data_IF_830067430381
#
_entry.id   IF_830067430381
#
_cell.length_a   1.000
_cell.length_b   1.000
_cell.length_c   1.000
_cell.angle_alpha   90.00
_cell.angle_beta   90.00
_cell.angle_gamma   90.00
#
_symmetry.space_group_name_H-M   'P 1'
#
loop_
_entity.id
_entity.type
_entity.pdbx_description
1 polymer ?
#
# COMPACT_ATOMS: atom_id res chain seq x y z
N UNK A 1 22.42 11.34 71.13
CA UNK A 1 23.04 10.62 69.90
C UNK A 1 21.88 10.03 69.41
N UNK A 2 21.55 10.85 67.70
CA UNK A 2 20.66 10.46 66.70
C UNK A 2 21.46 9.35 65.63
N UNK A 3 20.61 8.60 65.19
CA UNK A 3 20.84 7.62 64.15
C UNK A 3 19.25 7.41 63.77
N UNK A 4 19.67 7.84 62.01
CA UNK A 4 19.07 7.62 61.43
C UNK A 4 18.08 6.10 60.85
N UNK A 5 17.32 6.33 60.59
CA UNK A 5 16.39 5.91 59.07
C UNK A 5 16.53 4.63 58.36
N UNK A 6 15.46 4.10 57.50
CA UNK A 6 14.97 3.88 56.07
C UNK A 6 14.86 2.29 55.73
N UNK A 7 13.50 2.42 55.83
CA UNK A 7 13.30 1.13 54.93
C UNK A 7 11.46 0.64 55.18
N UNK A 8 10.68 1.41 54.29
CA UNK A 8 9.85 0.75 53.97
C UNK A 8 8.71 1.96 52.79
N UNK A 9 9.78 2.14 51.10
CA UNK A 9 8.69 3.03 50.38
C UNK A 9 9.34 2.06 49.16
N UNK A 10 9.77 0.93 48.95
CA UNK A 10 9.97 0.30 47.62
C UNK A 10 9.09 -0.05 47.24
N UNK A 11 7.83 -1.00 48.14
CA UNK A 11 7.03 -1.97 47.63
C UNK A 11 5.98 -1.44 47.14
N UNK A 12 5.47 -0.19 47.40
CA UNK A 12 4.29 0.58 46.85
C UNK A 12 4.49 1.26 45.38
N UNK A 13 5.66 1.88 45.18
CA UNK A 13 5.82 2.16 43.77
C UNK A 13 5.85 0.38 43.22
N UNK A 14 6.54 -0.32 42.87
CA UNK A 14 6.61 -1.25 42.31
C UNK A 14 5.35 -1.80 41.93
N UNK A 15 4.33 -2.01 42.87
CA UNK A 15 2.87 -2.60 42.13
C UNK A 15 1.93 -1.28 41.45
N UNK A 16 2.30 -0.08 41.50
CA UNK A 16 1.88 0.90 40.43
C UNK A 16 2.67 0.62 39.22
N UNK A 17 3.73 0.60 38.98
CA UNK A 17 4.18 0.53 37.60
C UNK A 17 3.42 -0.81 36.94
N UNK A 18 3.49 -1.87 37.61
CA UNK A 18 3.19 -3.29 37.12
C UNK A 18 1.43 -3.01 36.98
N UNK A 19 0.54 -2.52 37.87
CA UNK A 19 -0.68 -1.71 37.16
C UNK A 19 -0.53 -1.19 36.23
N UNK A 20 0.30 0.03 35.95
CA UNK A 20 0.37 0.61 34.56
C UNK A 20 0.33 -0.05 33.32
N UNK A 21 0.99 -0.74 33.69
CA UNK A 21 1.85 -1.63 32.28
C UNK A 21 0.92 -2.74 32.24
N UNK A 22 -0.34 -3.29 32.41
CA UNK A 22 -1.21 -4.30 32.24
C UNK A 22 -2.37 -3.55 32.10
N UNK A 23 -2.74 -1.84 32.24
CA UNK A 23 -3.96 -1.47 31.73
C UNK A 23 -3.91 -1.26 29.88
N UNK A 24 -2.44 -0.76 29.26
CA UNK A 24 -2.28 -0.31 28.41
C UNK A 24 -2.53 -1.38 27.34
N UNK A 25 -2.46 -2.28 27.69
CA UNK A 25 -2.20 -3.83 26.63
C UNK A 25 -3.77 -4.00 26.66
N UNK A 26 -4.42 -3.90 27.27
CA UNK A 26 -6.19 -4.57 27.82
C UNK A 26 -7.09 -3.56 26.73
N UNK A 27 -6.59 -2.04 26.93
CA UNK A 27 -7.27 -0.79 26.55
C UNK A 27 -6.92 -0.90 24.74
N UNK A 28 -5.64 -1.82 24.09
CA UNK A 28 -5.53 -1.65 22.85
C UNK A 28 -6.35 -2.89 22.24
N UNK A 29 -6.81 -4.14 22.76
CA UNK A 29 -7.62 -5.08 22.43
C UNK A 29 -9.04 -5.48 22.61
N UNK A 30 -9.65 -4.25 23.84
CA UNK A 30 -10.75 -4.13 24.22
C UNK A 30 -11.57 -3.07 22.87
N UNK A 31 -10.82 -2.14 22.35
CA UNK A 31 -11.30 -1.05 21.13
C UNK A 31 -11.20 -1.99 19.91
N UNK A 32 -10.81 -2.28 19.50
CA UNK A 32 -10.70 -3.50 18.23
C UNK A 32 -12.13 -4.52 17.72
N UNK A 33 -12.05 -4.54 19.11
CA UNK A 33 -13.48 -5.82 18.72
C UNK A 33 -14.78 -5.49 19.06
N UNK A 34 -14.98 -4.01 19.09
CA UNK A 34 -16.34 -3.94 19.12
C UNK A 34 -16.85 -2.68 18.19
N UNK A 35 -16.19 -2.77 16.81
CA UNK A 35 -16.05 -2.13 15.49
C UNK A 35 -16.25 -3.34 14.71
N UNK A 36 -16.41 -4.51 14.76
CA UNK A 36 -16.47 -5.80 13.89
C UNK A 36 -17.84 -6.06 13.83
N UNK A 37 -18.38 -5.19 14.43
CA UNK A 37 -20.08 -6.23 14.34
C UNK A 37 -21.18 -5.86 13.63
N UNK A 38 -20.61 -4.68 12.23
CA UNK A 38 -22.08 -4.29 11.46
C UNK A 38 -21.25 -3.88 10.03
N UNK A 39 -20.54 -4.81 9.30
CA UNK A 39 -20.31 -5.00 7.51
C UNK A 39 -20.40 -6.30 7.61
N UNK A 40 -21.52 -7.34 7.90
CA UNK A 40 -21.99 -8.44 7.20
C UNK A 40 -22.97 -8.36 6.26
N UNK A 41 -21.89 -8.35 5.34
CA UNK A 41 -22.93 -8.64 3.89
C UNK A 41 -22.12 -7.57 2.60
N UNK A 42 -21.43 -8.49 1.79
CA UNK A 42 -20.84 -8.37 0.28
C UNK A 42 -20.48 -9.41 0.05
N UNK A 43 -20.40 -9.97 -1.48
CA UNK A 43 -20.34 -11.69 -1.55
C UNK A 43 -19.60 -11.99 -2.77
N UNK A 44 -18.44 -12.48 -2.13
CA UNK A 44 -18.16 -13.85 -3.01
C UNK A 44 -17.31 -13.46 -4.92
N UNK A 45 -16.64 -14.93 -5.56
CA UNK A 45 -15.57 -14.59 -5.89
C UNK A 45 -15.18 -14.73 -7.46
N UNK A 46 -13.79 -15.22 -7.78
CA UNK A 46 -13.73 -15.15 -9.19
C UNK A 46 -14.23 -15.57 -10.38
N UNK A 47 -14.51 -15.37 -11.99
CA UNK A 47 -14.40 -15.48 -13.14
C UNK A 47 -15.35 -16.66 -13.65
N UNK A 48 -16.31 -16.67 -12.49
CA UNK A 48 -17.54 -17.67 -13.23
C UNK A 48 -18.67 -17.87 -12.58
N UNK A 49 -19.75 -16.61 -11.89
CA UNK A 49 -20.90 -16.82 -11.90
C UNK A 49 -21.79 -15.54 -11.16
N UNK A 50 -23.24 -15.24 -11.79
CA UNK A 50 -23.94 -14.41 -11.81
C UNK A 50 -23.74 -12.99 -11.73
N UNK A 51 -23.82 -11.88 -12.85
CA UNK A 51 -24.00 -10.42 -12.42
C UNK A 51 -24.87 -10.47 -11.06
N UNK A 52 -23.76 -9.93 -9.95
CA UNK A 52 -24.08 -8.95 -9.02
C UNK A 52 -24.19 -7.74 -9.76
N UNK A 53 -25.97 -7.23 -10.24
CA UNK A 53 -26.41 -6.19 -10.40
C UNK A 53 -26.62 -5.12 -9.30
N UNK A 54 -25.36 -4.43 -9.60
CA UNK A 54 -25.35 -2.98 -9.08
C UNK A 54 -23.96 -2.27 -9.15
N UNK A 55 -23.31 -2.45 -10.24
CA UNK A 55 -22.29 -1.89 -10.79
C UNK A 55 -22.24 -0.94 -12.16
N UNK A 56 -22.22 0.30 -11.85
CA UNK A 56 -22.36 0.52 -13.92
C UNK A 56 -21.18 0.47 -14.71
N UNK A 57 -19.60 -0.25 -13.89
CA UNK A 57 -18.85 -0.07 -14.59
C UNK A 57 -18.20 -0.88 -15.49
N UNK A 58 -18.02 -1.24 -16.61
CA UNK A 58 -17.50 -2.49 -17.50
C UNK A 58 -15.62 -2.77 -16.96
N UNK A 59 -15.24 -3.83 -16.82
CA UNK A 59 -13.75 -4.23 -16.40
C UNK A 59 -13.49 -4.82 -17.65
N UNK A 60 -12.64 -4.53 -17.84
CA UNK A 60 -11.57 -5.05 -18.66
C UNK A 60 -10.36 -5.55 -18.22
N UNK A 61 -10.32 -7.35 -18.21
CA UNK A 61 -8.99 -7.35 -17.88
C UNK A 61 -7.80 -7.38 -19.52
N UNK A 62 -6.50 -7.66 -18.66
CA UNK A 62 -5.29 -7.94 -19.78
C UNK A 62 -5.01 -6.58 -20.59
N UNK A 63 -5.31 -5.06 -20.01
CA UNK A 63 -5.56 -3.72 -20.93
C UNK A 63 -4.13 -3.25 -20.83
N UNK A 64 -3.80 -2.84 -21.68
CA UNK A 64 -2.39 -1.83 -21.77
C UNK A 64 -2.78 -0.48 -21.34
N UNK A 65 -2.16 0.23 -20.40
CA UNK A 65 -1.98 1.10 -19.95
C UNK A 65 -0.79 2.05 -19.61
N UNK A 66 -0.13 1.52 -21.35
CA UNK A 66 1.35 2.49 -21.37
C UNK A 66 1.49 4.29 -21.77
N UNK A 67 0.21 4.82 -21.91
CA UNK A 67 -0.40 5.97 -21.73
C UNK A 67 -1.14 6.63 -21.05
N UNK A 68 -1.43 6.00 -19.59
CA UNK A 68 -2.43 6.33 -18.65
C UNK A 68 -2.38 7.66 -18.27
N UNK A 69 -3.32 8.62 -18.07
CA UNK A 69 -3.17 9.92 -17.84
C UNK A 69 -2.81 9.76 -16.65
N UNK A 70 -1.89 10.99 -15.92
CA UNK A 70 -1.60 11.58 -14.80
C UNK A 70 -2.92 11.28 -14.04
N UNK A 71 -3.04 10.22 -12.92
CA UNK A 71 -3.81 10.61 -12.09
C UNK A 71 -4.18 12.34 -11.06
N UNK A 72 -4.84 12.66 -10.81
CA UNK A 72 -5.14 14.12 -9.86
C UNK A 72 -5.86 13.27 -8.82
N UNK A 73 -6.25 12.11 -8.62
CA UNK A 73 -6.80 11.78 -7.45
C UNK A 73 -6.08 11.02 -7.25
N UNK A 74 -6.40 10.63 -5.97
CA UNK A 74 -4.90 9.68 -5.20
C UNK A 74 -5.40 7.81 -5.24
N UNK A 75 -4.30 6.91 -5.77
CA UNK A 75 -4.60 5.40 -5.61
C UNK A 75 -5.49 5.32 -4.77
N UNK A 76 -6.60 4.55 -4.42
CA UNK A 76 -6.69 3.62 -3.43
C UNK A 76 -6.50 1.83 -3.43
N UNK A 77 -6.61 1.44 -2.18
CA UNK A 77 -6.48 0.29 -1.86
C UNK A 77 -7.35 -0.75 -2.14
N UNK A 78 -7.67 -1.36 -2.89
CA UNK A 78 -9.02 -2.05 -3.43
C UNK A 78 -8.40 -3.55 -4.00
N UNK A 79 -8.93 -4.91 -3.06
CA UNK A 79 -8.34 -6.19 -2.75
C UNK A 79 -9.09 -6.60 -4.11
N UNK A 80 -10.13 -6.22 -4.84
CA UNK A 80 -10.76 -6.36 -6.25
C UNK A 80 -10.77 -5.24 -7.84
N UNK A 81 -10.90 -5.91 -8.40
CA UNK A 81 -11.57 -4.80 -9.32
C UNK A 81 -12.92 -4.10 -9.64
N UNK A 82 -13.76 -4.80 -9.12
CA UNK A 82 -14.99 -4.42 -8.00
C UNK A 82 -15.38 -3.64 -7.42
N UNK A 83 -14.19 -3.77 -6.38
CA UNK A 83 -14.16 -2.66 -5.53
C UNK A 83 -13.49 -1.55 -6.22
N UNK A 84 -12.72 -1.66 -7.00
CA UNK A 84 -11.63 -0.54 -7.48
C UNK A 84 -12.89 0.22 -8.21
N UNK A 85 -13.78 -0.56 -8.85
CA UNK A 85 -14.89 0.11 -9.66
C UNK A 85 -15.97 0.98 -8.30
N UNK A 86 -15.95 0.38 -7.51
CA UNK A 86 -17.14 0.93 -6.04
C UNK A 86 -16.19 2.09 -6.06
N UNK A 87 -14.73 2.18 -5.57
CA UNK A 87 -14.21 3.21 -5.19
C UNK A 87 -13.85 4.54 -6.34
N UNK A 88 -14.36 4.13 -7.55
CA UNK A 88 -14.59 5.28 -8.85
C UNK A 88 -15.87 5.72 -9.04
N UNK A 89 -17.19 4.75 -8.88
CA UNK A 89 -17.63 5.64 -8.63
C UNK A 89 -18.53 6.44 -7.71
N UNK A 90 -18.12 5.86 -6.43
CA UNK A 90 -18.14 6.86 -5.33
C UNK A 90 -17.14 8.12 -5.46
N UNK A 91 -16.52 8.39 -6.44
CA UNK A 91 -15.87 9.95 -6.54
C UNK A 91 -16.84 10.75 -8.43
N UNK A 92 -17.34 11.35 -8.08
CA UNK A 92 -17.88 11.78 -9.07
C UNK A 92 -17.11 12.79 -10.39
N UNK A 93 -15.36 12.66 -10.41
CA UNK A 93 -14.73 12.83 -10.75
C UNK A 93 -13.78 12.00 -11.92
N UNK A 94 -14.11 10.33 -11.09
CA UNK A 94 -13.70 9.64 -12.12
C UNK A 94 -14.67 8.92 -12.78
N UNK A 95 -13.76 8.88 -14.16
CA UNK A 95 -14.39 8.06 -15.70
C UNK A 95 -13.58 6.74 -15.74
N UNK A 96 -12.69 6.42 -15.19
CA UNK A 96 -12.21 5.48 -15.46
C UNK A 96 -11.06 4.89 -14.42
N UNK A 97 -10.84 4.08 -14.16
CA UNK A 97 -10.06 3.07 -13.24
C UNK A 97 -9.01 2.27 -13.66
N UNK A 98 -7.64 2.13 -13.09
CA UNK A 98 -6.73 1.19 -13.34
C UNK A 98 -6.76 0.07 -12.15
N UNK A 99 -6.76 -1.16 -12.08
CA UNK A 99 -6.82 -2.19 -10.72
C UNK A 99 -5.51 -2.87 -11.33
N UNK A 100 -4.54 -2.68 -10.81
CA UNK A 100 -3.31 -3.09 -10.67
C UNK A 100 -2.60 -3.44 -9.10
N UNK A 101 -2.33 -4.72 -8.92
CA UNK A 101 -1.62 -5.08 -7.74
C UNK A 101 -2.16 -4.95 -6.64
N UNK A 102 -3.74 -4.89 -6.39
CA UNK A 102 -4.51 -4.75 -5.15
C UNK A 102 -4.66 -3.05 -5.02
N UNK A 103 -4.07 -2.03 -6.15
CA UNK A 103 -4.96 -0.78 -6.39
C UNK A 103 -5.46 -0.53 -7.06
N UNK A 104 -6.44 0.50 -6.80
CA UNK A 104 -7.33 1.17 -7.98
C UNK A 104 -6.94 2.56 -7.79
N UNK A 105 -6.43 2.81 -9.12
CA UNK A 105 -5.82 4.39 -9.89
C UNK A 105 -6.62 4.76 -10.21
N UNK A 106 -7.49 5.34 -9.49
CA UNK A 106 -9.00 6.43 -10.34
C UNK A 106 -8.34 7.22 -11.27
N UNK A 107 -9.04 7.89 -12.06
CA UNK A 107 -9.11 8.56 -13.45
C UNK A 107 -9.97 9.32 -14.09
N UNK A 108 -9.74 10.91 -13.89
CA UNK A 108 -10.56 11.36 -14.36
C UNK A 108 -10.68 11.93 -16.21
N UNK A 109 -9.99 10.93 -16.86
CA UNK A 109 -10.25 10.79 -18.09
C UNK A 109 -9.89 9.79 -18.80
N UNK A 110 -10.44 9.37 -19.55
CA UNK A 110 -9.99 7.54 -20.82
C UNK A 110 -9.30 7.75 -21.57
N UNK A 111 -8.49 9.34 -21.62
CA UNK A 111 -7.74 9.86 -23.10
C UNK A 111 -6.73 8.90 -22.18
N UNK A 112 -5.52 8.17 -23.08
CA UNK A 112 -4.52 7.38 -23.11
C UNK A 112 -4.42 6.17 -22.31
N UNK A 113 -5.64 6.01 -22.03
CA UNK A 113 -6.01 4.43 -22.06
C UNK A 113 -6.87 3.64 -23.18
N UNK A 114 -7.69 4.61 -24.09
CA UNK A 114 -8.11 4.15 -25.25
C UNK A 114 -7.44 4.20 -26.49
N UNK A 115 -6.91 4.07 -27.01
CA UNK A 115 -7.74 2.40 -27.49
C UNK A 115 -7.28 0.95 -26.68
N UNK A 116 -8.05 0.27 -26.05
CA UNK A 116 -7.35 -0.90 -25.33
C UNK A 116 -6.94 -1.71 -26.13
N UNK A 117 -5.50 -1.39 -25.89
CA UNK A 117 -4.45 -2.60 -26.88
C UNK A 117 -4.60 -3.62 -25.38
N UNK A 118 -4.69 -5.54 -25.95
CA UNK A 118 -4.55 -5.99 -24.67
C UNK A 118 -2.98 -6.48 -24.23
N UNK A 119 -2.88 -6.43 -22.98
CA UNK A 119 -1.40 -6.50 -22.53
C UNK A 119 -1.55 -7.30 -21.23
N UNK A 120 -1.00 -8.32 -20.88
CA UNK A 120 -1.20 -8.92 -19.15
C UNK A 120 -0.71 -7.67 -18.30
N UNK A 121 -1.69 -8.28 -17.30
CA UNK A 121 -1.33 -7.73 -15.87
C UNK A 121 -2.09 -6.29 -14.95
N UNK A 122 -2.95 -5.77 -16.55
CA UNK A 122 -3.85 -4.65 -15.67
C UNK A 122 -5.22 -4.70 -15.80
N UNK A 123 -6.63 -4.20 -14.97
CA UNK A 123 -7.31 -4.39 -15.09
C UNK A 123 -7.70 -2.72 -15.54
N UNK A 124 -8.60 -2.48 -16.59
CA UNK A 124 -9.00 -1.57 -16.54
C UNK A 124 -10.61 -1.35 -16.26
N UNK A 125 -11.05 0.02 -15.66
CA UNK A 125 -12.53 -0.24 -15.14
C UNK A 125 -12.93 1.40 -15.48
N UNK A 126 -14.15 1.16 -16.70
CA UNK A 126 -15.05 2.15 -17.18
C UNK A 126 -16.24 2.39 -16.49
N UNK A 127 -16.01 3.38 -16.01
CA UNK A 127 -17.94 4.10 -15.49
C UNK A 127 -18.36 4.20 -16.54
N UNK A 128 -20.05 3.78 -16.55
CA UNK A 128 -20.86 4.27 -17.25
C UNK A 128 -21.48 5.43 -17.11
N UNK A 129 -20.23 6.26 -17.51
CA UNK A 129 -20.58 7.64 -17.27
C UNK A 129 -21.11 8.30 -19.11
N UNK A 130 -22.46 8.36 -19.37
CA UNK A 130 -23.08 8.84 -20.71
C UNK A 130 -22.08 10.16 -21.26
N UNK A 131 -21.39 9.58 -21.85
CA UNK A 131 -20.69 10.77 -22.55
C UNK A 131 -21.06 10.85 -23.18
N UNK A 132 -21.87 12.54 -22.91
CA UNK A 132 -22.30 13.24 -24.17
C UNK A 132 -20.96 13.59 -24.89
N UNK A 133 -20.47 13.15 -25.54
CA UNK A 133 -19.69 13.81 -26.24
C UNK A 133 -20.19 15.27 -27.41
N UNK A 134 -19.90 15.71 -26.85
CA UNK A 134 -19.47 17.78 -26.71
C UNK A 134 -19.36 17.56 -28.09
N UNK A 135 -19.25 17.01 -29.49
CA UNK A 135 -18.71 16.95 -30.74
C UNK A 135 -18.66 18.51 -31.12
N UNK A 136 -17.44 19.59 -30.78
CA UNK A 136 -17.67 20.72 -31.29
C UNK A 136 -17.10 20.99 -32.48
N UNK A 137 -18.00 20.72 -33.57
CA UNK A 137 -17.70 20.59 -35.24
C UNK A 137 -17.13 22.21 -35.32
N UNK A 138 -16.38 21.97 -35.17
CA UNK A 138 -15.57 23.92 -36.21
C UNK A 138 -15.61 23.89 -37.47
N UNK A 139 -16.54 24.30 -37.74
CA UNK A 139 -16.50 24.88 -39.63
C UNK A 139 -15.49 25.27 -39.76
N UNK A 140 -14.27 24.39 -40.67
CA UNK A 140 -13.36 25.36 -40.93
C UNK A 140 -14.11 25.77 -42.52
N UNK A 141 -13.37 27.18 -42.48
CA UNK A 141 -13.69 28.07 -43.39
C UNK A 141 -13.17 27.89 -44.87
N UNK A 142 -13.96 27.61 -46.18
CA UNK A 142 -13.15 27.66 -47.54
C UNK A 142 -11.52 28.14 -47.70
N UNK A 143 -10.60 28.00 -47.47
CA UNK A 143 -9.80 28.58 -48.01
C UNK A 143 -9.20 28.37 -49.45
N UNK A 144 -9.01 29.07 -50.30
CA UNK A 144 -9.49 29.34 -51.77
C UNK A 144 -7.46 29.17 -52.12
N UNK A 145 -7.51 27.74 -52.58
CA UNK A 145 -5.98 27.57 -52.74
C UNK A 145 -5.48 28.15 -53.98
N UNK A 146 -4.93 29.08 -54.64
CA UNK A 146 -4.50 29.07 -56.30
C UNK A 146 -3.19 28.39 -56.09
N UNK A 147 -3.39 28.03 -57.67
CA UNK A 147 -2.17 27.20 -57.84
C UNK A 147 -1.11 27.38 -58.95
N UNK A 148 0.19 27.24 -58.37
CA UNK A 148 1.19 28.07 -59.43
C UNK A 148 1.98 26.60 -59.42
N UNK A 149 2.07 26.58 -60.68
CA UNK A 149 3.10 25.51 -61.31
C UNK A 149 4.45 25.51 -61.31
N UNK A 150 5.53 25.10 -60.25
CA UNK A 150 6.58 25.35 -60.27
C UNK A 150 7.47 23.74 -60.54
N UNK A 151 8.52 23.94 -61.31
CA UNK A 151 9.01 23.05 -62.02
C UNK A 151 9.66 22.17 -60.72
N UNK A 152 9.94 20.28 -61.10
CA UNK A 152 10.42 19.71 -59.53
C UNK A 152 11.96 20.17 -59.32
N UNK A 153 12.67 20.15 -58.36
CA UNK A 153 13.06 20.45 -57.04
C UNK A 153 13.42 18.70 -56.48
N UNK A 154 14.88 18.46 -56.51
CA UNK A 154 14.93 17.26 -55.93
C UNK A 154 14.69 17.51 -54.42
N UNK A 155 13.65 16.24 -53.97
CA UNK A 155 13.37 16.27 -52.39
C UNK A 155 14.63 15.85 -51.75
N UNK A 156 14.80 17.00 -50.58
CA UNK A 156 15.77 16.19 -49.22
C UNK A 156 15.01 15.22 -48.45
N UNK A 157 15.32 13.95 -48.54
CA UNK A 157 14.55 12.86 -47.63
C UNK A 157 14.85 13.92 -46.26
N UNK A 158 13.80 14.32 -45.72
CA UNK A 158 13.95 14.50 -44.14
C UNK A 158 13.46 12.85 -43.48
N UNK A 159 14.48 12.64 -42.66
CA UNK A 159 14.47 11.81 -41.70
C UNK A 159 13.66 11.98 -40.98
N UNK A 160 12.56 11.24 -40.79
CA UNK A 160 11.60 10.93 -39.68
C UNK A 160 11.84 11.61 -38.32
N UNK A 161 11.44 12.27 -37.70
CA UNK A 161 11.90 13.13 -36.20
C UNK A 161 11.72 11.28 -35.32
N UNK A 162 12.56 10.86 -34.80
CA UNK A 162 12.38 10.01 -33.78
C UNK A 162 11.77 10.38 -33.07
N UNK A 163 10.81 8.90 -32.97
CA UNK A 163 9.85 8.97 -32.66
C UNK A 163 10.35 8.94 -31.00
N UNK A 164 9.83 9.24 -29.86
CA UNK A 164 10.21 9.33 -28.33
C UNK A 164 9.95 7.79 -28.38
N UNK A 165 10.98 7.66 -27.55
CA UNK A 165 11.29 5.71 -27.13
C UNK A 165 9.55 6.10 -25.72
N UNK A 166 8.74 5.03 -26.35
CA UNK A 166 7.47 4.85 -25.20
C UNK A 166 8.05 5.64 -24.42
N UNK A 167 7.92 6.72 -23.38
CA UNK A 167 8.07 6.83 -22.21
C UNK A 167 7.48 5.75 -21.49
N UNK A 168 7.76 4.92 -20.68
CA UNK A 168 7.15 3.99 -20.06
C UNK A 168 6.59 4.53 -18.43
N UNK A 169 5.34 5.55 -19.12
CA UNK A 169 4.74 5.97 -18.11
C UNK A 169 3.65 4.71 -17.32
N UNK A 170 4.55 3.98 -16.32
CA UNK A 170 3.89 2.98 -15.56
C UNK A 170 3.12 4.30 -14.65
N UNK A 171 1.85 3.64 -14.11
CA UNK A 171 1.46 4.68 -13.42
C UNK A 171 2.24 5.01 -11.95
N UNK A 172 2.24 6.37 -12.06
CA UNK A 172 3.24 6.97 -10.58
C UNK A 172 3.43 5.69 -9.56
N UNK A 173 4.53 5.22 -8.93
CA UNK A 173 5.07 4.08 -8.22
C UNK A 173 4.00 4.29 -6.96
N UNK A 174 3.52 3.37 -6.06
CA UNK A 174 3.12 3.66 -4.66
C UNK A 174 3.68 3.84 -4.02
N UNK A 175 4.24 4.76 -2.98
CA UNK A 175 4.91 5.19 -2.07
C UNK A 175 4.38 4.37 -0.71
N UNK A 176 5.09 4.02 0.21
CA UNK A 176 4.16 2.92 1.33
C UNK A 176 5.02 3.90 2.73
N UNK A 177 4.36 4.25 3.12
CA UNK A 177 4.95 5.01 4.77
C UNK A 177 4.92 3.41 5.88
N UNK A 178 6.29 3.93 6.11
CA UNK A 178 6.89 2.92 7.46
C UNK A 178 6.59 3.10 8.83
N UNK A 179 5.78 2.89 9.60
CA UNK A 179 5.96 3.53 10.90
C UNK A 179 6.79 2.42 11.82
N UNK A 180 8.17 2.60 12.51
CA UNK A 180 8.91 1.87 13.08
C UNK A 180 8.13 2.33 14.67
N UNK A 181 8.35 1.36 15.03
CA UNK A 181 8.30 1.68 16.56
C UNK A 181 9.43 0.45 17.62
N UNK A 182 10.05 1.13 18.29
CA UNK A 182 11.14 0.37 19.43
C UNK A 182 11.36 0.67 20.61
N UNK A 183 11.14 -0.48 21.56
CA UNK A 183 11.24 0.11 22.91
C UNK A 183 12.53 0.59 23.27
N UNK A 184 13.76 0.05 22.39
CA UNK A 184 14.99 0.30 22.85
C UNK A 184 16.35 1.11 21.84
N UNK A 185 15.44 1.58 20.75
CA UNK A 185 16.80 1.70 19.69
C UNK A 185 16.47 3.24 19.49
N UNK A 186 17.27 4.09 19.85
CA UNK A 186 17.25 5.78 19.63
C UNK A 186 17.75 6.04 17.71
N UNK A 187 17.85 4.98 17.41
CA UNK A 187 17.66 4.91 15.75
C UNK A 187 16.56 4.68 14.86
N UNK A 188 15.84 3.73 15.64
CA UNK A 188 14.63 2.94 14.91
C UNK A 188 15.23 2.07 14.31
N UNK A 189 16.19 1.59 14.06
CA UNK A 189 16.77 0.50 13.10
C UNK A 189 16.45 -1.43 13.32
N UNK A 190 15.77 -1.83 12.51
CA UNK A 190 14.63 -2.79 13.01
C UNK A 190 16.03 -4.00 12.95
N UNK A 191 16.78 -3.50 11.65
CA UNK A 191 17.80 -4.81 11.85
C UNK A 191 18.92 -4.70 12.70
N UNK A 192 18.73 -3.92 13.84
CA UNK A 192 20.04 -4.13 15.29
C UNK A 192 18.83 -4.13 16.16
N UNK A 193 17.68 -3.87 16.17
CA UNK A 193 17.02 -3.87 17.05
C UNK A 193 15.82 -4.92 17.21
N UNK A 194 15.81 -6.05 18.03
CA UNK A 194 14.54 -6.73 18.17
C UNK A 194 13.22 -6.65 18.47
N UNK A 195 13.41 -5.53 18.95
CA UNK A 195 12.55 -4.76 20.01
C UNK A 195 11.28 -4.02 19.18
N UNK A 196 11.83 -3.47 17.67
CA UNK A 196 11.31 -2.87 16.84
C UNK A 196 10.02 -3.80 16.33
N UNK A 197 8.99 -2.89 16.35
CA UNK A 197 7.79 -3.50 15.35
C UNK A 197 7.57 -2.50 14.14
N UNK A 198 7.18 -2.50 13.00
CA UNK A 198 6.88 -2.10 11.78
C UNK A 198 5.49 -2.34 11.25
N UNK A 199 4.73 -1.04 11.20
CA UNK A 199 3.69 -1.28 10.31
C UNK A 199 3.60 -0.36 8.97
N UNK A 200 3.27 -1.16 8.18
CA UNK A 200 3.13 -0.37 6.77
C UNK A 200 1.56 0.51 6.44
N UNK A 201 1.50 1.72 6.02
CA UNK A 201 0.62 2.14 5.58
C UNK A 201 0.59 2.88 3.76
N UNK A 202 -0.12 2.67 3.44
CA UNK A 202 0.16 3.19 1.49
C UNK A 202 -0.50 4.19 1.35
N UNK A 203 0.63 5.47 1.28
CA UNK A 203 0.42 6.81 0.67
C UNK A 203 -1.00 7.21 0.15
N UNK A 204 -1.39 8.23 0.59
CA UNK A 204 -2.58 8.33 0.39
C UNK A 204 -3.80 7.81 0.45
N UNK A 205 -3.53 6.56 1.29
CA UNK A 205 -4.70 5.29 1.21
C UNK A 205 -5.38 5.36 2.82
N UNK A 206 -6.70 5.74 2.89
CA UNK A 206 -7.61 5.66 4.06
C UNK A 206 -7.74 4.61 4.86
N UNK A 207 -6.60 4.00 6.26
CA UNK A 207 -7.28 2.78 6.62
C UNK A 207 -8.34 2.94 7.33
N UNK A 208 -8.97 1.32 7.91
CA UNK A 208 -10.27 0.82 7.97
C UNK A 208 -9.97 2.03 9.65
N UNK A 209 -9.03 2.56 9.94
CA UNK A 209 -9.36 3.47 11.42
C UNK A 209 -9.80 4.82 10.91
N UNK A 210 -9.71 5.20 9.59
CA UNK A 210 -9.78 6.32 9.34
C UNK A 210 -9.06 7.40 9.86
N UNK A 211 -7.63 7.00 9.23
CA UNK A 211 -6.85 7.45 8.84
C UNK A 211 -5.68 7.08 7.93
N UNK A 212 -5.57 8.66 6.62
CA UNK A 212 -4.51 8.42 5.52
C UNK A 212 -2.72 8.93 5.94
N UNK A 213 -2.50 8.37 5.71
CA UNK A 213 -1.03 8.95 5.57
C UNK A 213 -0.89 9.62 4.60
N UNK A 214 0.34 10.53 4.23
CA UNK A 214 0.45 11.31 3.40
C UNK A 214 1.40 12.28 3.37
N UNK A 215 2.76 11.58 2.16
CA UNK A 215 4.37 12.01 2.24
C UNK A 215 4.53 12.74 1.55
N UNK A 216 4.97 14.18 2.68
CA UNK A 216 5.59 15.23 1.83
C UNK A 216 7.57 15.01 1.64
N UNK A 217 7.89 16.03 1.25
CA UNK A 217 9.41 15.97 0.88
C UNK A 217 10.42 15.75 2.57
N UNK A 218 9.47 16.37 3.17
CA UNK A 218 10.28 16.17 4.97
C UNK A 218 9.43 15.92 5.72
N UNK A 219 8.26 15.47 5.49
CA UNK A 219 7.12 15.39 6.36
C UNK A 219 6.02 14.16 6.12
N UNK A 220 5.42 13.49 6.73
CA UNK A 220 3.82 12.91 6.97
C UNK A 220 3.51 13.64 7.80
N UNK A 221 2.02 13.78 6.47
CA UNK A 221 0.89 14.25 7.31
C UNK A 221 0.44 12.99 7.50
N UNK A 222 -0.34 12.61 9.01
CA UNK A 222 -1.42 11.87 9.36
C UNK A 222 -2.53 12.53 9.61
N UNK A 223 -3.70 12.18 8.70
CA UNK A 223 -4.54 12.71 8.53
C UNK A 223 -6.07 12.13 9.16
N UNK A 224 -6.52 12.39 10.27
CA UNK A 224 -7.48 11.90 10.28
C UNK A 224 -9.18 12.10 10.52
N UNK A 225 -9.98 11.24 10.14
CA UNK A 225 -11.40 11.23 9.88
C UNK A 225 -12.39 11.04 11.07
N UNK A 226 -13.43 11.22 9.84
CA UNK A 226 -14.62 10.80 11.23
C UNK A 226 -15.01 8.59 11.24
N UNK A 227 -14.79 8.80 9.81
CA UNK A 227 -14.63 7.12 9.61
C UNK A 227 -13.68 6.37 8.48
N UNK A 228 -14.04 5.29 8.45
CA UNK A 228 -13.06 4.57 7.76
C UNK A 228 -13.02 4.74 6.01
N UNK A 229 -14.15 5.93 5.72
CA UNK A 229 -14.39 6.56 4.60
C UNK A 229 -13.55 7.21 3.90
N UNK A 230 -12.75 7.94 5.22
CA UNK A 230 -12.34 8.96 5.38
C UNK A 230 -12.37 10.35 4.08
N UNK A 231 -14.13 10.59 4.26
CA UNK A 231 -14.94 11.36 3.59
C UNK A 231 -14.75 13.16 4.49
N UNK A 232 -14.74 13.15 5.98
CA UNK A 232 -15.07 14.07 6.87
C UNK A 232 -13.57 14.25 7.59
N UNK A 233 -12.51 15.43 7.00
CA UNK A 233 -11.64 14.89 7.59
C UNK A 233 -11.68 16.12 9.38
N UNK A 234 -10.91 15.16 10.50
CA UNK A 234 -11.22 15.91 11.71
C UNK A 234 -10.17 16.65 12.38
N UNK A 235 -8.71 16.09 11.91
CA UNK A 235 -7.64 16.72 12.43
C UNK A 235 -6.52 16.35 11.17
N UNK A 236 -5.41 17.21 11.23
CA UNK A 236 -4.18 16.68 10.62
C UNK A 236 -2.87 16.68 11.63
N UNK A 237 -2.25 16.12 11.94
CA UNK A 237 -0.71 16.01 12.02
C UNK A 237 0.21 15.91 11.17
N UNK A 238 1.60 16.33 11.54
CA UNK A 238 2.45 16.36 10.95
C UNK A 238 4.05 15.47 11.73
N UNK A 239 4.58 14.77 10.70
CA UNK A 239 5.45 14.08 11.76
C UNK A 239 6.89 14.37 10.67
N UNK A 240 8.08 14.23 11.07
CA UNK A 240 8.80 14.04 10.56
C UNK A 240 9.57 12.94 9.87
N UNK A 241 10.43 13.01 8.43
CA UNK A 241 10.42 11.52 8.42
C UNK A 241 11.85 11.53 8.27
N UNK A 242 12.08 10.11 8.60
CA UNK A 242 13.82 9.48 8.85
C UNK A 242 14.14 9.85 10.28
N UNK A 243 13.29 10.42 11.30
CA UNK A 243 13.88 11.09 12.35
C UNK A 243 13.38 9.82 13.52
N UNK A 244 13.84 9.35 13.95
CA UNK A 244 13.77 8.52 15.81
C UNK A 244 13.78 9.63 16.65
N UNK A 245 12.41 9.24 17.04
CA UNK A 245 12.40 10.73 17.89
C UNK A 245 11.46 9.37 19.42
N UNK A 246 11.88 9.89 20.87
CA UNK A 246 11.19 9.32 21.88
C UNK A 246 10.24 9.83 22.17
N UNK A 247 8.94 8.90 21.80
CA UNK A 247 7.53 9.21 22.41
C UNK A 247 7.11 9.48 23.88
N UNK A 248 5.92 9.95 24.01
CA UNK A 248 5.65 9.62 25.61
C UNK A 248 5.81 8.43 26.17
N UNK A 249 6.70 8.13 26.79
CA UNK A 249 6.95 7.00 27.52
C UNK A 249 8.86 6.29 26.81
N UNK A 250 8.72 5.44 27.38
CA UNK A 250 10.19 4.88 26.95
C UNK A 250 10.56 4.08 25.39
N UNK A 251 9.53 4.30 24.24
CA UNK A 251 9.52 3.96 23.20
C UNK A 251 9.86 4.92 22.21
N UNK A 252 10.64 4.22 21.21
CA UNK A 252 11.32 5.36 20.05
C UNK A 252 10.69 5.16 18.81
N UNK A 253 9.82 5.88 18.23
CA UNK A 253 9.22 6.24 16.73
C UNK A 253 10.08 6.86 15.85
N UNK A 254 9.71 6.22 14.70
CA UNK A 254 10.48 6.54 13.20
C UNK A 254 9.17 6.49 11.83
N UNK A 255 9.02 7.29 11.40
CA UNK A 255 8.40 7.16 10.04
C UNK A 255 8.65 7.48 8.85
N UNK A 256 8.88 6.55 8.07
CA UNK A 256 9.81 6.48 6.81
C UNK A 256 8.61 6.63 5.47
N UNK A 257 9.05 7.89 4.26
CA UNK A 257 8.33 7.85 3.56
C UNK A 257 9.18 7.13 2.35
N UNK A 258 8.65 5.70 2.23
CA UNK A 258 9.22 5.11 1.16
C UNK A 258 8.34 5.35 -0.03
N UNK A 259 9.10 5.84 -1.01
CA UNK A 259 8.47 6.18 -2.24
C UNK A 259 9.42 5.42 -3.02
N UNK A 260 8.72 4.39 -4.22
CA UNK A 260 9.56 3.44 -5.04
C UNK A 260 9.06 4.09 -6.57
N UNK A 261 9.69 4.16 -7.51
CA UNK A 261 9.34 4.99 -9.21
C UNK A 261 8.76 3.56 -9.96
N UNK A 262 8.78 1.98 -9.15
CA UNK A 262 8.23 1.00 -9.72
C UNK A 262 7.42 0.34 -9.09
N UNK A 263 5.96 -0.31 -9.16
CA UNK A 263 5.31 -1.61 -8.05
C UNK A 263 6.11 -2.75 -7.68
N UNK A 264 5.68 -2.88 -6.57
CA UNK A 264 6.30 -4.41 -6.22
C UNK A 264 5.60 -5.15 -7.32
N UNK A 265 6.67 -5.92 -8.00
CA UNK A 265 5.88 -6.86 -9.19
C UNK A 265 5.31 -8.26 -8.50
N UNK A 266 3.94 -8.64 -9.09
CA UNK A 266 3.59 -9.89 -8.47
C UNK A 266 4.43 -10.98 -9.26
N UNK A 267 4.19 -12.18 -8.71
CA UNK A 267 4.63 -13.26 -9.05
C UNK A 267 5.96 -13.55 -9.15
N UNK A 268 6.63 -12.69 -8.58
CA UNK A 268 7.86 -13.02 -7.84
C UNK A 268 7.95 -13.84 -6.67
N UNK A 269 8.99 -14.47 -6.42
CA UNK A 269 9.21 -15.80 -5.34
C UNK A 269 9.79 -14.74 -3.95
N UNK A 270 9.06 -15.11 -2.63
CA UNK A 270 9.24 -14.67 -1.39
C UNK A 270 10.01 -15.94 -0.52
N UNK A 271 11.13 -16.45 0.34
CA UNK A 271 11.65 -17.50 0.93
C UNK A 271 11.86 -16.36 2.36
N UNK A 272 11.22 -16.92 3.03
CA UNK A 272 10.65 -16.38 4.77
C UNK A 272 11.33 -17.73 5.47
N UNK A 273 12.96 -17.24 5.95
CA UNK A 273 13.22 -18.09 6.87
C UNK A 273 13.31 -17.80 8.25
N UNK A 274 12.70 -18.39 9.57
CA UNK A 274 12.83 -18.32 11.07
C UNK A 274 13.58 -19.12 11.41
N UNK A 275 14.77 -18.84 12.37
CA UNK A 275 15.51 -19.55 13.27
C UNK A 275 15.56 -19.52 14.30
N UNK A 276 15.70 -20.10 15.21
CA UNK A 276 15.82 -19.60 16.41
C UNK A 276 17.36 -19.43 16.85
N UNK A 277 18.35 -19.26 16.68
CA UNK A 277 19.48 -19.59 16.81
C UNK A 277 20.29 -18.35 15.80
N UNK A 278 20.43 -18.71 14.20
CA UNK A 278 21.16 -18.02 13.15
C UNK A 278 20.63 -18.39 11.83
N UNK A 279 20.39 -17.99 10.45
CA UNK A 279 20.16 -18.18 9.79
C UNK A 279 21.27 -18.83 8.39
N UNK A 280 21.97 -18.39 8.97
CA UNK A 280 23.39 -19.05 8.41
C UNK A 280 24.22 -20.79 9.45
N UNK A 281 23.62 -21.00 10.44
CA UNK A 281 24.09 -22.04 11.09
C UNK A 281 24.00 -23.54 10.44
N UNK A 282 23.38 -23.63 9.48
CA UNK A 282 22.97 -25.15 8.89
C UNK A 282 22.73 -25.80 10.26
N UNK A 283 22.01 -25.37 11.08
CA UNK A 283 20.91 -26.18 12.11
C UNK A 283 19.56 -26.69 11.67
N UNK A 284 19.18 -27.44 11.61
CA UNK A 284 17.94 -28.03 11.37
C UNK A 284 16.72 -27.58 11.94
N UNK A 285 16.66 -26.51 12.00
CA UNK A 285 15.66 -25.89 13.57
C UNK A 285 15.08 -24.64 12.15
N UNK A 286 15.49 -24.32 11.57
CA UNK A 286 14.80 -23.38 10.45
C UNK A 286 13.29 -23.58 10.20
N UNK A 287 12.41 -22.61 10.56
CA UNK A 287 11.27 -23.23 9.29
C UNK A 287 11.13 -22.11 8.19
N UNK A 288 10.87 -22.32 6.93
CA UNK A 288 10.77 -21.77 5.65
C UNK A 288 9.78 -21.88 5.06
N UNK A 289 9.05 -20.83 4.73
CA UNK A 289 7.85 -20.06 4.19
C UNK A 289 8.33 -19.72 2.92
N UNK A 290 7.32 -20.22 1.62
CA UNK A 290 7.86 -19.12 0.52
C UNK A 290 6.45 -19.02 0.36
N UNK A 291 6.47 -17.50 0.02
CA UNK A 291 5.29 -16.85 -0.92
C UNK A 291 5.63 -16.54 -2.23
N UNK A 292 4.79 -16.76 -3.26
CA UNK A 292 4.59 -15.91 -4.03
C UNK A 292 4.22 -14.07 -4.33
N UNK A 293 4.80 -13.17 -4.53
CA UNK A 293 4.42 -12.29 -4.27
C UNK A 293 2.93 -11.68 -5.41
N UNK A 294 2.04 -10.78 -4.51
CA UNK A 294 0.58 -10.80 -4.90
C UNK A 294 -0.46 -11.51 -4.76
N UNK A 295 0.19 -12.97 -4.39
CA UNK A 295 -0.69 -14.04 -4.11
C UNK A 295 -1.56 -14.51 -2.62
N UNK A 296 -2.58 -14.74 -2.59
CA UNK A 296 -2.93 -14.83 -1.02
C UNK A 296 -2.48 -16.21 -0.83
N UNK A 297 -2.17 -16.22 0.86
CA UNK A 297 -1.53 -17.33 1.24
C UNK A 297 -2.46 -17.76 2.63
N UNK A 298 -2.50 -18.86 3.31
CA UNK A 298 -2.51 -19.28 3.98
C UNK A 298 -1.33 -18.33 5.65
N UNK A 299 -2.40 -17.26 6.51
CA UNK A 299 -1.12 -16.75 7.55
C UNK A 299 -0.04 -18.22 7.82
N UNK A 300 0.79 -18.37 7.82
CA UNK A 300 2.27 -19.44 7.86
C UNK A 300 3.01 -18.29 9.46
N UNK A 301 2.76 -16.75 9.26
CA UNK A 301 3.66 -16.23 9.98
C UNK A 301 2.46 -15.60 11.20
N UNK A 302 1.85 -15.96 11.77
CA UNK A 302 0.88 -15.33 12.85
C UNK A 302 1.61 -14.76 13.87
N UNK A 303 2.78 -15.15 14.32
CA UNK A 303 3.58 -13.92 15.06
C UNK A 303 4.06 -12.50 14.86
N UNK A 304 3.95 -12.44 13.38
CA UNK A 304 4.98 -11.73 13.06
C UNK A 304 3.89 -10.83 11.83
N UNK A 305 2.22 -11.14 11.94
CA UNK A 305 1.63 -10.23 11.37
C UNK A 305 0.58 -10.86 11.73
N UNK A 306 -1.05 -10.00 12.74
CA UNK A 306 -2.37 -10.88 12.17
C UNK A 306 -3.04 -11.39 10.96
N UNK A 307 -4.03 -12.21 11.47
CA UNK A 307 -4.78 -12.20 10.27
C UNK A 307 -4.98 -13.99 10.19
N UNK A 308 -5.69 -14.78 9.28
CA UNK A 308 -6.49 -15.58 8.93
C UNK A 308 -5.18 -15.87 7.25
N UNK A 309 -5.20 -15.04 6.86
CA UNK A 309 -4.40 -15.33 5.48
C UNK A 309 -3.48 -13.96 5.24
N UNK A 310 -2.40 -14.16 4.06
CA UNK A 310 -1.48 -13.20 4.39
C UNK A 310 -0.84 -12.83 2.59
N UNK A 311 -0.82 -11.79 2.19
CA UNK A 311 -0.07 -11.65 1.17
C UNK A 311 1.22 -10.66 1.62
N UNK A 312 2.39 -11.16 0.32
CA UNK A 312 3.56 -10.30 0.44
C UNK A 312 4.04 -9.78 -0.54
N UNK A 313 4.69 -8.48 -0.59
CA UNK A 313 4.76 -8.16 -1.52
C UNK A 313 6.93 -7.54 -1.59
N UNK A 314 7.51 -7.88 -2.37
CA UNK A 314 9.03 -7.23 -2.63
C UNK A 314 9.25 -5.70 -3.01
N UNK A 315 9.59 -5.37 -2.24
CA UNK A 315 10.33 -3.97 -2.17
C UNK A 315 11.80 -4.17 -1.92
N UNK A 316 12.80 -3.13 -2.91
CA UNK A 316 13.86 -2.94 -3.07
C UNK A 316 15.05 -3.46 -1.28
N UNK A 317 14.13 -3.02 -0.29
CA UNK A 317 15.18 -3.54 0.94
C UNK A 317 14.41 -3.83 2.38
N UNK A 318 12.85 -4.24 1.91
CA UNK A 318 11.90 -4.85 2.47
C UNK A 318 11.15 -5.99 1.62
N UNK A 319 10.32 -6.81 2.61
CA UNK A 319 9.14 -7.08 2.23
C UNK A 319 7.84 -6.87 2.98
N UNK A 320 6.70 -6.58 2.41
CA UNK A 320 5.29 -6.28 3.25
C UNK A 320 4.81 -7.11 3.30
N UNK A 321 4.48 -7.75 4.80
CA UNK A 321 3.42 -8.46 4.57
C UNK A 321 2.13 -8.15 4.60
N UNK A 322 0.79 -8.22 4.52
CA UNK A 322 -0.49 -7.73 4.52
C UNK A 322 -1.81 -8.78 5.51
N UNK A 323 -2.06 -8.94 5.99
CA UNK A 323 -2.54 -9.88 6.77
C UNK A 323 -4.20 -9.65 6.73
N UNK A 324 -5.44 -10.29 6.05
CA UNK A 324 -6.35 -10.82 5.95
C UNK A 324 -7.28 -11.52 6.89
N UNK A 325 -8.48 -11.33 7.49
CA UNK A 325 -9.39 -12.28 8.21
C UNK A 325 -10.22 -13.50 7.14
N UNK A 326 -10.48 -13.30 5.52
CA UNK A 326 -11.27 -13.71 4.94
C UNK A 326 -10.07 -14.26 4.17
N UNK A 327 -10.53 -15.88 3.10
CA UNK A 327 -10.08 -16.31 2.43
C UNK A 327 -9.90 -15.80 1.08
N UNK A 328 -9.22 -16.01 -0.03
CA UNK A 328 -8.48 -15.13 -1.12
C UNK A 328 -8.27 -13.64 -0.59
N UNK A 329 -8.04 -13.67 0.35
CA UNK A 329 -7.55 -12.14 0.85
C UNK A 329 -7.91 -11.05 0.27
N UNK A 330 -9.40 -11.00 0.46
CA UNK A 330 -10.61 -10.30 0.25
C UNK A 330 -10.88 -9.56 1.55
N UNK A 331 -11.64 -8.67 1.22
CA UNK A 331 -12.39 -8.34 2.41
C UNK A 331 -11.61 -7.15 3.55
N UNK A 332 -11.73 -7.07 4.95
CA UNK A 332 -11.03 -6.31 5.75
C UNK A 332 -9.64 -6.17 5.78
N UNK A 333 -8.72 -5.69 5.01
CA UNK A 333 -7.39 -5.73 5.55
C UNK A 333 -7.38 -6.08 7.17
N UNK A 334 -6.43 -6.16 7.83
CA UNK A 334 -6.40 -6.38 9.54
C UNK A 334 -4.94 -5.52 9.98
N UNK A 335 -3.51 -6.08 9.42
CA UNK A 335 -2.56 -5.90 9.76
C UNK A 335 -1.52 -5.89 8.65
N UNK A 336 -0.69 -5.21 8.58
CA UNK A 336 0.51 -5.35 7.94
C UNK A 336 1.97 -5.52 8.96
N UNK A 337 2.80 -5.50 8.56
CA UNK A 337 4.14 -5.50 8.78
C UNK A 337 5.76 -5.23 7.79
N UNK A 338 6.49 -4.98 8.10
CA UNK A 338 7.59 -5.01 6.91
C UNK A 338 8.77 -5.55 7.93
N UNK A 339 9.40 -6.59 6.96
CA UNK A 339 10.95 -7.28 7.09
C UNK A 339 11.90 -6.91 6.15
N UNK A 340 12.97 -6.52 6.79
CA UNK A 340 14.35 -6.60 5.54
C UNK A 340 14.22 -7.49 5.03
N UNK A 341 15.08 -6.96 3.37
CA UNK A 341 15.42 -7.78 2.44
C UNK A 341 16.65 -8.05 2.17
N UNK A 342 17.26 -9.31 2.65
CA UNK A 342 18.91 -9.03 2.25
C UNK A 342 19.35 -10.76 2.65
N UNK A 343 20.12 -10.74 2.68
CA UNK A 343 21.11 -11.88 3.13
C UNK A 343 21.90 -12.23 4.41
N UNK A 344 21.58 -10.53 5.24
CA UNK A 344 21.73 -10.34 6.51
C UNK A 344 20.45 -10.97 7.30
N UNK A 345 20.64 -11.79 8.78
CA UNK A 345 19.65 -11.78 9.54
C UNK A 345 19.41 -10.85 10.37
N UNK A 346 18.12 -10.59 10.64
CA UNK A 346 17.80 -9.56 11.43
C UNK A 346 16.65 -10.43 12.77
N UNK A 347 17.05 -9.86 14.46
CA UNK A 347 16.19 -10.58 15.34
C UNK A 347 14.58 -9.79 15.59
N UNK A 348 13.77 -10.55 15.20
CA UNK A 348 12.19 -10.48 15.37
C UNK A 348 11.59 -9.92 16.92
N UNK A 349 10.55 -10.11 17.75
CA UNK A 349 10.25 -9.69 18.84
C UNK A 349 10.22 -10.73 19.79
N UNK A 350 10.46 -12.11 19.14
CA UNK A 350 10.21 -13.39 20.12
C UNK A 350 11.74 -13.73 19.58
N UNK A 351 12.24 -12.89 19.25
CA UNK A 351 14.12 -13.27 19.54
C UNK A 351 14.86 -14.71 18.31
N UNK A 352 13.46 -14.72 17.58
CA UNK A 352 14.19 -15.41 16.38
C UNK A 352 14.89 -14.54 14.79
N UNK A 353 15.85 -15.68 14.78
CA UNK A 353 16.75 -15.01 13.11
C UNK A 353 15.98 -15.21 11.97
N UNK A 354 15.67 -13.92 11.42
CA UNK A 354 14.35 -13.62 10.37
C UNK A 354 15.96 -13.12 9.17
N UNK A 355 15.53 -14.10 7.82
CA UNK A 355 16.29 -13.50 6.55
C UNK A 355 14.70 -13.79 5.82
N UNK A 356 14.63 -13.17 4.73
CA UNK A 356 13.49 -12.43 3.69
C UNK A 356 14.85 -12.56 2.74
N UNK A 357 14.29 -13.54 1.46
CA UNK A 357 14.85 -13.48 0.13
C UNK A 357 13.44 -13.14 -0.78
N UNK A 358 14.16 -12.06 -1.55
CA UNK A 358 13.01 -11.83 -2.83
C UNK A 358 13.81 -12.37 -4.04
N UNK A 359 13.42 -13.29 -5.16
CA UNK A 359 14.26 -13.47 -6.42
C UNK A 359 13.27 -14.22 -7.14
#
# INVERSE_FOLDING_TARGET
MQHHCAGSYVAATLLLVLFACSFTQAMGIATVQNAQKRILHYNNNNNNHSPISAASCTINANMNTSSMPPSTLPPKFATTAADCCTQCESHNSCVAAVWHSYYCHMLTSVVGIEPLVPSPGFVVILTSTTTTSTTTTTTAAPTTTSTSTAAPTPIPTTAAPPTPAPNSMHPPGIGVVRSVVCQSSPTCNISEDATCATTVFYNNVCSATGQEYSCQTSMVDVINYTDATCTTETNTLQELTNVCGQQMGLAYEAVYCDSYATYAVAGVSVSRSSCATTCNGGGDECSTTNFTTGACHANTIPNSVNGNFIVAWCYPTYVVYLGFDEEDCRGTYFASTAEPVGPQCYQDESYNYIQNMCG
#
